data_IF_221575099573
#
_entry.id   IF_221575099573
#
_cell.length_a   1.000
_cell.length_b   1.000
_cell.length_c   1.000
_cell.angle_alpha   90.00
_cell.angle_beta   90.00
_cell.angle_gamma   90.00
#
_symmetry.space_group_name_H-M   'P 1'
#
loop_
_entity.id
_entity.type
_entity.pdbx_description
1 polymer ?
#
# COMPACT_ATOMS: atom_id res chain seq x y z
N UNK A 1 7.80 -10.27 9.43
CA UNK A 1 9.11 -9.94 8.66
C UNK A 1 9.22 -8.23 8.45
N UNK A 2 8.85 -7.45 9.26
CA UNK A 2 8.52 -5.95 9.03
C UNK A 2 9.99 -5.48 8.93
N UNK A 3 10.57 -5.84 10.15
CA UNK A 3 12.11 -4.80 10.24
C UNK A 3 13.09 -5.41 9.13
N UNK A 4 12.57 -6.65 8.69
CA UNK A 4 13.58 -6.67 7.69
C UNK A 4 13.06 -5.69 6.23
N UNK A 5 12.06 -5.99 5.80
CA UNK A 5 11.64 -5.02 5.03
C UNK A 5 12.26 -3.14 5.08
N UNK A 6 12.23 -2.69 6.21
CA UNK A 6 12.39 -1.49 6.76
C UNK A 6 13.77 -1.26 6.45
N UNK A 7 14.97 -2.51 6.57
CA UNK A 7 16.24 -2.78 6.88
C UNK A 7 16.84 -2.90 5.48
N UNK A 8 16.12 -3.71 4.62
CA UNK A 8 16.81 -4.08 3.30
C UNK A 8 16.42 -2.40 2.63
N UNK A 9 15.33 -2.20 2.37
CA UNK A 9 14.95 -1.01 2.09
C UNK A 9 15.67 0.33 2.04
N UNK A 10 15.93 0.53 3.48
CA UNK A 10 17.02 1.58 4.25
C UNK A 10 18.51 1.03 3.27
N UNK A 11 19.12 -0.33 3.18
CA UNK A 11 20.03 -0.42 2.78
C UNK A 11 19.81 -0.32 1.02
N UNK A 12 19.02 -0.93 0.82
CA UNK A 12 19.29 -0.88 -0.99
C UNK A 12 19.24 0.71 -1.18
N UNK A 13 18.57 1.75 -0.68
CA UNK A 13 18.37 3.07 -0.87
C UNK A 13 19.70 3.76 -0.86
N UNK A 14 20.57 3.08 0.53
CA UNK A 14 22.12 3.89 0.71
C UNK A 14 23.10 2.95 0.00
N UNK A 15 22.98 2.15 -1.39
CA UNK A 15 23.49 1.64 -2.08
C UNK A 15 22.55 1.90 -3.45
N UNK A 16 22.47 2.33 -3.81
CA UNK A 16 21.68 3.23 -4.81
C UNK A 16 20.59 1.77 -6.05
N UNK A 17 19.72 1.22 -5.05
CA UNK A 17 19.03 -0.09 -5.61
C UNK A 17 19.61 -1.19 -5.40
N UNK A 18 20.80 -1.54 -5.31
CA UNK A 18 21.39 -2.22 -5.27
C UNK A 18 22.03 -3.10 -3.90
N UNK A 19 21.98 -4.51 -4.10
CA UNK A 19 23.00 -4.79 -2.56
C UNK A 19 23.93 -6.15 -2.95
N UNK A 20 24.94 -6.58 -2.76
CA UNK A 20 25.70 -7.97 -2.78
C UNK A 20 25.05 -9.01 -1.78
N UNK A 21 24.87 -9.98 -2.22
CA UNK A 21 24.37 -11.27 -1.12
C UNK A 21 25.06 -11.28 0.23
N UNK A 22 26.37 -11.18 0.20
CA UNK A 22 26.71 -11.25 1.92
C UNK A 22 26.20 -9.98 2.50
N UNK A 23 25.29 -8.65 1.94
CA UNK A 23 24.88 -7.43 2.35
C UNK A 23 23.60 -7.64 3.23
N UNK A 24 22.89 -8.78 1.94
CA UNK A 24 21.57 -9.14 2.15
C UNK A 24 21.79 -10.30 3.32
N UNK A 25 22.12 -11.28 3.43
CA UNK A 25 22.49 -12.25 4.29
C UNK A 25 22.37 -11.86 5.60
N UNK A 26 23.54 -10.74 5.87
CA UNK A 26 23.54 -10.13 7.01
C UNK A 26 22.46 -9.21 7.68
N UNK A 27 21.62 -8.14 6.55
CA UNK A 27 20.20 -7.78 6.87
C UNK A 27 19.20 -8.74 7.36
N UNK A 28 19.19 -9.65 6.60
CA UNK A 28 18.12 -10.95 6.97
C UNK A 28 18.50 -11.81 7.96
N UNK A 29 19.25 -12.15 8.19
CA UNK A 29 19.60 -12.98 9.78
C UNK A 29 20.01 -12.03 10.85
N UNK A 30 20.31 -10.85 10.69
CA UNK A 30 20.30 -10.04 11.80
C UNK A 30 18.74 -9.85 12.28
N UNK A 31 17.45 -9.98 11.49
CA UNK A 31 15.90 -9.10 11.81
C UNK A 31 15.40 -10.18 11.36
N UNK A 32 15.33 -11.23 11.24
CA UNK A 32 15.04 -12.65 10.70
C UNK A 32 14.74 -13.70 12.37
N UNK A 33 13.90 -14.07 12.89
CA UNK A 33 13.65 -15.13 13.54
C UNK A 33 13.55 -16.35 13.20
N UNK A 34 13.68 -16.57 11.61
CA UNK A 34 13.19 -17.65 11.03
C UNK A 34 14.62 -18.35 10.91
N UNK A 35 14.04 -20.05 11.03
CA UNK A 35 15.50 -20.65 10.91
C UNK A 35 15.33 -21.29 9.91
N UNK A 36 14.50 -20.64 8.61
CA UNK A 36 15.36 -20.53 7.12
C UNK A 36 16.21 -20.45 6.39
N UNK A 37 16.67 -21.01 4.90
CA UNK A 37 17.68 -20.56 4.23
C UNK A 37 17.81 -19.18 3.56
N UNK A 38 18.40 -18.73 2.93
CA UNK A 38 18.58 -17.57 2.71
C UNK A 38 17.86 -17.36 0.87
N UNK A 39 17.49 -18.42 0.40
CA UNK A 39 16.65 -18.43 -0.59
C UNK A 39 15.25 -18.62 -0.77
N UNK A 40 14.99 -19.53 0.36
CA UNK A 40 13.24 -19.64 1.14
C UNK A 40 13.62 -17.92 1.81
N UNK A 41 13.94 -17.75 2.54
CA UNK A 41 13.78 -15.96 3.10
C UNK A 41 13.59 -15.24 1.13
N UNK A 42 14.54 -15.24 0.44
CA UNK A 42 14.53 -14.19 -0.51
C UNK A 42 12.71 -15.22 -1.12
N UNK A 43 12.24 -16.06 -1.33
CA UNK A 43 10.85 -16.22 -2.32
C UNK A 43 9.88 -15.64 -0.90
N UNK A 44 10.28 -15.78 0.07
CA UNK A 44 9.30 -15.09 1.41
C UNK A 44 8.73 -13.30 1.30
N UNK A 45 10.44 -12.88 0.87
CA UNK A 45 9.75 -11.53 0.46
C UNK A 45 9.21 -10.76 -0.51
N UNK A 46 9.61 -12.01 -1.43
CA UNK A 46 8.93 -11.52 -3.03
C UNK A 46 7.45 -12.36 -2.84
N UNK A 47 6.60 -13.23 -2.03
CA UNK A 47 5.76 -13.79 -1.65
C UNK A 47 4.78 -12.68 -1.01
N UNK A 48 5.51 -11.95 -0.23
CA UNK A 48 4.87 -11.29 0.75
C UNK A 48 4.52 -9.59 -0.39
N UNK A 49 5.06 -9.70 -1.68
CA UNK A 49 5.17 -8.75 -2.62
C UNK A 49 5.89 -7.46 -2.51
N UNK A 50 6.98 -7.56 -1.59
CA UNK A 50 8.37 -7.02 -1.56
C UNK A 50 8.95 -7.09 -2.99
N UNK A 51 9.42 -5.88 -3.71
CA UNK A 51 9.88 -6.22 -4.65
C UNK A 51 11.19 -6.26 -5.17
N UNK A 52 11.88 -7.14 -3.97
CA UNK A 52 12.96 -7.27 -4.68
C UNK A 52 13.45 -8.46 -5.58
N UNK A 53 14.44 -8.17 -6.54
CA UNK A 53 15.12 -9.31 -7.39
C UNK A 53 16.21 -9.65 -7.55
N UNK A 54 16.76 -11.03 -7.96
CA UNK A 54 18.33 -10.91 -8.25
C UNK A 54 18.75 -10.45 -9.94
N UNK A 55 19.60 -10.05 -9.94
CA UNK A 55 20.10 -9.54 -11.47
C UNK A 55 21.84 -9.54 -10.93
N UNK A 56 22.55 -10.42 -11.92
CA UNK A 56 23.48 -10.57 -11.95
C UNK A 56 24.79 -11.22 -10.75
N UNK A 57 24.16 -11.60 -9.78
CA UNK A 57 24.47 -12.37 -8.78
C UNK A 57 24.41 -11.31 -7.43
N UNK A 58 23.66 -10.38 -7.62
CA UNK A 58 23.26 -8.87 -6.60
C UNK A 58 21.87 -9.45 -6.72
N UNK A 59 20.69 -8.36 -5.49
CA UNK A 59 19.87 -8.36 -5.27
C UNK A 59 19.74 -6.74 -5.82
N UNK A 60 18.49 -6.44 -6.10
CA UNK A 60 18.01 -5.10 -6.53
C UNK A 60 16.17 -5.18 -5.97
N UNK A 61 16.42 -3.88 -5.74
CA UNK A 61 14.81 -3.33 -5.82
C UNK A 61 14.39 -2.12 -6.93
N UNK A 62 13.62 -3.03 -7.17
CA UNK A 62 12.44 -2.68 -8.60
C UNK A 62 12.30 -1.04 -8.22
N UNK A 63 11.53 -0.90 -7.00
CA UNK A 63 11.17 0.68 -6.96
C UNK A 63 12.29 1.58 -7.38
N UNK A 64 13.56 0.91 -7.41
CA UNK A 64 14.39 2.30 -7.76
C UNK A 64 14.84 2.66 -9.25
N UNK A 65 14.16 1.75 -10.05
CA UNK A 65 14.66 1.87 -11.22
C UNK A 65 13.07 1.45 -12.03
N UNK A 66 11.91 1.88 -11.43
CA UNK A 66 10.55 1.66 -11.94
C UNK A 66 10.37 2.92 -12.14
N UNK A 67 9.87 3.42 -13.24
CA UNK A 67 9.23 4.93 -13.00
C UNK A 67 8.13 5.05 -12.73
N UNK A 68 7.62 5.87 -11.82
CA UNK A 68 6.50 5.86 -11.06
C UNK A 68 5.06 5.28 -11.97
N UNK A 69 5.28 6.16 -13.42
CA UNK A 69 3.82 6.20 -14.35
C UNK A 69 3.91 4.96 -14.65
N UNK A 70 4.55 3.79 -15.13
CA UNK A 70 4.96 2.66 -14.92
C UNK A 70 4.56 1.28 -14.11
N UNK A 71 4.92 1.82 -13.00
CA UNK A 71 4.43 1.13 -11.39
C UNK A 71 3.05 0.50 -11.70
N UNK A 72 2.87 -0.73 -11.07
CA UNK A 72 1.33 -1.34 -10.70
C UNK A 72 0.98 -0.65 -9.09
N UNK A 73 -0.08 -0.17 -9.36
CA UNK A 73 -0.62 0.56 -7.78
C UNK A 73 -1.84 0.11 -7.80
N UNK A 74 -2.08 -0.83 -6.08
CA UNK A 74 -2.95 -1.49 -5.70
C UNK A 74 -3.53 -0.47 -4.61
N UNK A 75 -4.85 0.16 -5.02
CA UNK A 75 -5.51 1.07 -4.52
C UNK A 75 -6.80 0.03 -3.20
N UNK A 76 -6.48 0.24 -2.06
CA UNK A 76 -7.47 -0.53 -1.02
C UNK A 76 -8.27 0.43 -0.02
N UNK A 77 -9.34 0.15 -0.05
CA UNK A 77 -10.57 0.29 1.18
C UNK A 77 -10.60 -0.86 1.74
N UNK A 78 -11.22 -0.58 3.03
CA UNK A 78 -11.62 -1.45 3.56
C UNK A 78 -13.00 -1.03 5.11
N UNK A 79 -14.13 -2.15 4.81
CA UNK A 79 -14.82 -2.03 5.97
C UNK A 79 -14.84 -2.90 7.13
N UNK A 80 -15.02 -2.34 8.16
CA UNK A 80 -14.28 -3.47 9.45
C UNK A 80 -15.61 -3.40 10.67
N UNK A 81 -15.79 -4.11 11.28
CA UNK A 81 -16.96 -4.67 11.99
C UNK A 81 -16.53 -3.91 13.79
N UNK A 82 -15.47 -2.84 13.27
CA UNK A 82 -15.06 -2.16 14.51
C UNK A 82 -13.21 -1.39 14.67
N UNK A 83 -13.11 -0.75 15.22
CA UNK A 83 -11.99 0.01 15.20
C UNK A 83 -10.66 -0.05 15.67
N UNK A 84 -10.18 -1.73 16.11
CA UNK A 84 -9.10 -1.84 16.33
C UNK A 84 -8.88 -3.66 15.56
N UNK A 85 -7.95 -4.20 15.42
CA UNK A 85 -7.27 -5.16 14.38
C UNK A 85 -7.49 -6.45 15.02
N UNK A 86 -6.87 -5.92 17.05
CA UNK A 86 -7.09 -7.52 17.51
C UNK A 86 -8.80 -7.57 18.04
N UNK A 87 -9.55 -6.81 18.24
CA UNK A 87 -10.66 -7.21 18.40
C UNK A 87 -11.89 -7.29 17.32
N UNK A 88 -11.29 -6.64 16.41
CA UNK A 88 -12.23 -6.46 15.12
C UNK A 88 -11.81 -7.26 13.48
N UNK A 89 -12.59 -7.36 12.96
CA UNK A 89 -11.90 -8.00 11.34
C UNK A 89 -12.91 -7.45 10.18
N UNK A 90 -12.06 -7.57 9.17
CA UNK A 90 -12.66 -6.98 7.87
C UNK A 90 -13.61 -7.37 7.80
N UNK A 91 -14.85 -6.93 7.00
CA UNK A 91 -16.35 -7.02 6.87
C UNK A 91 -16.64 -6.87 5.01
N UNK A 92 -15.08 -6.35 4.45
CA UNK A 92 -15.75 -5.39 3.14
C UNK A 92 -14.17 -5.18 2.56
N UNK A 93 -13.67 -5.66 1.54
CA UNK A 93 -12.48 -5.13 0.87
C UNK A 93 -13.07 -4.62 -0.79
N UNK A 94 -12.43 -3.58 -0.73
CA UNK A 94 -12.38 -2.87 -2.10
C UNK A 94 -11.28 -2.56 -2.75
N UNK A 95 -10.68 -3.16 -4.06
CA UNK A 95 -9.44 -2.64 -4.40
C UNK A 95 -9.74 -2.65 -6.35
N UNK A 96 -8.89 -1.42 -6.52
CA UNK A 96 -8.33 -1.24 -7.46
C UNK A 96 -6.82 -1.34 -8.25
N UNK A 97 -6.77 -2.41 -9.53
CA UNK A 97 -5.62 -2.19 -9.89
C UNK A 97 -5.45 -1.18 -10.78
N UNK A 98 -4.02 -0.03 -10.82
CA UNK A 98 -3.37 0.56 -11.29
C UNK A 98 -2.70 0.86 -12.54
N UNK A 99 -2.23 0.66 -13.50
CA UNK A 99 -1.31 0.78 -14.32
C UNK A 99 -1.11 1.54 -15.16
N UNK A 100 0.08 2.35 -15.65
CA UNK A 100 0.04 3.40 -16.64
C UNK A 100 -1.38 4.44 -16.70
N UNK A 101 -1.19 4.61 -14.74
CA UNK A 101 -2.40 5.75 -15.33
C UNK A 101 -4.05 5.29 -15.65
N UNK A 102 -4.26 3.84 -15.68
CA UNK A 102 -5.48 3.58 -15.75
C UNK A 102 -5.57 2.54 -14.35
N UNK A 103 -6.97 2.20 -14.41
CA UNK A 103 -7.71 1.10 -14.18
C UNK A 103 -7.45 -0.10 -14.83
N UNK A 104 -7.01 -1.05 -14.81
CA UNK A 104 -6.48 -2.14 -15.09
C UNK A 104 -7.70 -3.35 -14.79
N UNK A 105 -7.77 -3.36 -13.64
CA UNK A 105 -7.99 -4.57 -12.85
C UNK A 105 -9.13 -4.22 -11.13
N UNK A 106 -10.03 -4.51 -10.91
CA UNK A 106 -10.88 -4.54 -9.82
C UNK A 106 -10.83 -5.87 -8.61
N UNK A 107 -10.80 -5.41 -7.65
CA UNK A 107 -11.25 -7.17 -6.46
C UNK A 107 -12.59 -6.14 -5.37
N UNK A 108 -13.27 -6.57 -5.23
CA UNK A 108 -14.88 -6.55 -4.53
C UNK A 108 -15.39 -7.61 -3.92
N UNK A 109 -15.02 -7.49 -2.18
CA UNK A 109 -15.60 -8.75 -1.66
C UNK A 109 -16.32 -8.49 -0.05
N UNK A 110 -17.13 -8.89 0.08
CA UNK A 110 -17.75 -9.25 1.47
C UNK A 110 -16.87 -10.01 2.51
N UNK A 111 -17.14 -9.92 3.76
CA UNK A 111 -15.79 -10.96 4.49
C UNK A 111 -17.24 -11.35 5.76
N UNK A 112 -17.43 -12.73 5.32
CA UNK A 112 -18.42 -13.57 6.11
C UNK A 112 -18.11 -13.13 7.78
N UNK A 113 -19.22 -12.65 8.33
CA UNK A 113 -19.04 -12.20 9.75
C UNK A 113 -20.36 -12.59 10.89
N UNK A 114 -20.13 -12.98 11.46
CA UNK A 114 -20.65 -13.99 12.53
C UNK A 114 -21.59 -12.60 13.15
N UNK A 115 -20.94 -11.35 13.63
CA UNK A 115 -21.65 -10.13 14.37
C UNK A 115 -20.83 -8.85 14.01
N UNK A 116 -21.94 -8.28 13.30
CA UNK A 116 -22.31 -6.76 12.78
C UNK A 116 -23.07 -6.14 13.59
N UNK A 117 -22.07 -4.78 14.45
CA UNK A 117 -22.54 -3.87 15.28
C UNK A 117 -23.45 -2.88 14.75
N UNK A 118 -24.52 -2.55 15.49
CA UNK A 118 -25.87 -1.78 14.20
C UNK A 118 -25.34 -0.57 14.06
N UNK A 119 -24.45 0.09 14.62
CA UNK A 119 -24.02 1.22 14.09
C UNK A 119 -22.96 1.46 12.85
N UNK A 120 -22.18 0.22 12.90
CA UNK A 120 -21.54 -0.16 11.66
C UNK A 120 -22.56 -0.41 10.34
N UNK A 121 -23.56 -0.93 9.88
CA UNK A 121 -24.72 -1.19 9.63
C UNK A 121 -25.12 -0.04 9.28
N UNK A 122 -25.05 1.04 10.05
CA UNK A 122 -25.45 2.50 9.79
C UNK A 122 -24.94 3.65 9.08
N UNK A 123 -23.55 3.20 9.34
CA UNK A 123 -22.58 4.08 8.35
C UNK A 123 -21.99 3.30 7.46
N UNK A 124 -21.91 2.04 6.76
CA UNK A 124 -21.67 1.33 5.48
C UNK A 124 -22.93 0.83 4.59
N UNK A 125 -23.89 0.80 5.60
CA UNK A 125 -25.48 0.58 5.01
C UNK A 125 -25.30 -1.24 4.61
N UNK A 126 -24.00 -1.42 5.24
CA UNK A 126 -24.45 -3.59 4.73
C UNK A 126 -24.95 -4.17 6.51
N UNK A 127 -25.48 -5.08 5.70
CA UNK A 127 -26.35 -5.67 6.45
C UNK A 127 -26.16 -6.68 6.75
N UNK A 128 -26.46 -7.70 8.26
CA UNK A 128 -25.66 -8.94 8.27
C UNK A 128 -26.07 -9.83 7.37
N UNK A 129 -26.92 -9.90 6.58
CA UNK A 129 -27.52 -10.94 5.71
C UNK A 129 -26.43 -10.56 4.59
N UNK A 130 -25.84 -9.75 4.23
CA UNK A 130 -24.49 -9.91 3.11
C UNK A 130 -23.39 -10.29 3.51
N UNK A 131 -23.68 -10.73 5.50
CA UNK A 131 -22.04 -11.02 5.68
C UNK A 131 -21.83 -12.90 5.89
N UNK A 132 -23.53 -13.27 6.15
CA UNK A 132 -23.74 -14.63 5.99
C UNK A 132 -23.23 -15.82 5.07
N UNK A 133 -23.41 -15.27 4.15
CA UNK A 133 -23.17 -16.55 2.97
C UNK A 133 -22.11 -15.61 2.24
N UNK A 134 -20.93 -14.29 2.56
CA UNK A 134 -19.78 -14.24 1.74
C UNK A 134 -18.53 -15.06 2.40
N UNK A 135 -17.51 -14.85 1.42
CA UNK A 135 -16.55 -15.84 1.55
C UNK A 135 -15.57 -15.51 2.61
N UNK A 136 -14.78 -16.64 3.05
CA UNK A 136 -14.23 -16.75 4.44
C UNK A 136 -13.35 -15.47 4.16
N UNK A 137 -12.52 -15.27 5.83
CA UNK A 137 -11.83 -14.18 6.03
C UNK A 137 -10.40 -14.69 5.09
N UNK A 138 -9.61 -15.79 5.02
CA UNK A 138 -8.79 -16.66 4.64
C UNK A 138 -8.95 -16.48 3.22
N UNK A 139 -9.92 -16.90 2.71
CA UNK A 139 -10.06 -17.05 1.14
C UNK A 139 -10.24 -15.40 0.49
N UNK A 140 -10.76 -14.44 1.17
CA UNK A 140 -10.53 -13.11 0.73
C UNK A 140 -9.47 -12.64 0.61
N UNK A 141 -8.72 -12.91 1.60
CA UNK A 141 -7.19 -12.43 2.18
C UNK A 141 -6.37 -13.09 0.90
N UNK A 142 -6.13 -14.43 0.90
CA UNK A 142 -5.64 -15.13 0.00
C UNK A 142 -5.76 -14.44 -1.50
N UNK A 143 -6.80 -14.21 -1.69
CA UNK A 143 -7.24 -13.51 -3.22
C UNK A 143 -6.74 -12.31 -2.91
N UNK A 144 -6.89 -11.34 -2.22
CA UNK A 144 -5.81 -10.60 -1.97
C UNK A 144 -4.88 -10.36 -2.15
N UNK A 145 -4.19 -10.87 -1.62
CA UNK A 145 -2.35 -11.16 -1.87
C UNK A 145 -2.25 -11.28 -3.33
N UNK A 146 -2.92 -12.49 -3.70
CA UNK A 146 -2.49 -12.70 -5.25
C UNK A 146 -3.05 -11.37 -6.26
N UNK A 147 -3.71 -11.01 -6.29
CA UNK A 147 -4.72 -9.45 -6.71
C UNK A 147 -3.30 -8.54 -6.57
N UNK A 148 -2.34 -8.50 -5.05
CA UNK A 148 -1.86 -7.04 -5.07
C UNK A 148 -0.11 -7.11 -5.31
N UNK A 149 0.18 -8.76 -5.64
CA UNK A 149 1.59 -8.82 -6.00
C UNK A 149 2.42 -8.10 -5.18
N UNK A 150 3.09 -7.74 -6.55
CA UNK A 150 4.49 -6.39 -5.88
C UNK A 150 4.13 -4.96 -6.48
N UNK A 151 2.55 -4.69 -6.26
CA UNK A 151 2.13 -3.47 -6.27
C UNK A 151 2.36 -2.45 -5.11
N UNK A 152 2.21 -0.93 -5.42
CA UNK A 152 2.61 -0.41 -4.74
C UNK A 152 1.01 -0.36 -3.70
N UNK A 153 1.18 -0.49 -2.44
CA UNK A 153 -0.57 -0.49 -1.64
C UNK A 153 -0.76 0.77 -1.20
N UNK A 154 -1.91 1.04 -2.10
CA UNK A 154 -2.30 2.65 -1.57
C UNK A 154 -3.12 2.41 -0.90
N UNK A 155 -3.84 3.77 0.06
CA UNK A 155 -4.99 3.53 0.60
C UNK A 155 -5.10 5.42 1.32
N UNK A 156 -6.32 5.37 1.60
CA UNK A 156 -6.59 6.98 2.01
C UNK A 156 -6.55 6.90 3.37
N UNK A 157 -5.65 7.24 4.20
CA UNK A 157 -5.30 7.11 5.08
C UNK A 157 -4.59 5.48 5.90
N UNK A 158 -3.39 5.14 4.96
CA UNK A 158 -2.89 4.03 4.46
C UNK A 158 -2.76 3.25 5.99
N UNK A 159 -2.68 3.74 7.21
CA UNK A 159 -1.82 2.87 8.24
C UNK A 159 -3.17 2.52 8.68
N UNK A 160 -4.11 2.52 8.77
CA UNK A 160 -5.40 1.79 8.84
C UNK A 160 -5.82 0.58 8.48
N UNK A 161 -5.73 0.80 6.69
CA UNK A 161 -6.12 -0.43 6.06
C UNK A 161 -5.09 -1.32 6.57
N UNK A 162 -4.15 -1.12 5.84
CA UNK A 162 -2.81 -1.47 6.27
C UNK A 162 -2.33 -2.37 7.66
N UNK A 163 -3.16 -1.35 8.15
CA UNK A 163 -2.76 -2.31 9.89
C UNK A 163 -3.54 -3.68 10.26
N UNK A 164 -5.17 -3.17 9.71
CA UNK A 164 -5.85 -4.02 9.76
C UNK A 164 -5.39 -5.15 8.77
N UNK A 165 -5.53 -4.77 7.48
CA UNK A 165 -5.42 -6.34 6.62
C UNK A 165 -3.99 -6.97 7.25
N UNK A 166 -2.63 -6.14 7.45
CA UNK A 166 -1.62 -6.98 7.77
C UNK A 166 -1.71 -7.71 9.26
N UNK A 167 -2.53 -7.50 10.25
CA UNK A 167 -3.01 -8.08 11.20
C UNK A 167 -3.40 -9.17 10.84
N UNK A 168 -4.66 -9.12 9.91
CA UNK A 168 -5.45 -10.26 9.26
C UNK A 168 -4.24 -11.31 9.26
N UNK A 169 -3.43 -10.68 7.85
CA UNK A 169 -2.61 -11.74 7.24
C UNK A 169 -1.81 -12.12 7.95
N UNK A 170 -1.33 -11.90 9.29
CA UNK A 170 -0.09 -12.58 10.24
C UNK A 170 -1.29 -13.68 10.64
N UNK A 171 -2.86 -13.21 10.90
CA UNK A 171 -3.18 -14.57 11.70
C UNK A 171 -3.32 -15.51 11.48
N UNK A 172 -3.92 -15.68 10.30
CA UNK A 172 -4.37 -16.59 8.64
C UNK A 172 -2.82 -16.87 8.85
N UNK A 173 -1.93 -16.58 9.09
CA UNK A 173 -0.18 -17.34 8.42
C UNK A 173 -0.20 -17.00 6.71
N UNK A 174 -0.44 -15.66 6.44
CA UNK A 174 -0.52 -15.53 5.07
C UNK A 174 1.04 -14.40 4.91
N UNK A 175 1.67 -14.13 5.89
CA UNK A 175 2.75 -13.51 6.14
C UNK A 175 2.56 -11.82 6.19
N UNK A 176 3.44 -11.19 6.88
CA UNK A 176 3.29 -9.77 6.83
C UNK A 176 3.38 -9.01 5.24
N UNK A 177 2.70 -8.10 5.10
CA UNK A 177 2.69 -6.90 3.75
C UNK A 177 4.05 -6.77 3.53
N UNK A 178 4.74 -7.25 2.09
CA UNK A 178 6.06 -6.57 2.20
C UNK A 178 5.95 -5.86 1.14
N UNK A 179 4.32 -5.28 0.40
CA UNK A 179 4.39 -4.35 -0.60
C UNK A 179 4.35 -2.59 -0.06
N UNK A 180 5.27 -1.90 -0.82
CA UNK A 180 5.69 -0.74 -0.31
C UNK A 180 4.15 0.22 -0.72
N UNK A 181 4.65 1.11 0.57
CA UNK A 181 2.96 1.56 1.16
C UNK A 181 2.92 3.27 0.58
N UNK A 182 1.96 3.36 0.01
CA UNK A 182 1.56 4.82 -0.21
C UNK A 182 0.59 5.33 0.27
N UNK A 183 0.24 6.54 1.16
CA UNK A 183 -0.63 7.51 1.61
C UNK A 183 -1.56 8.38 0.86
N UNK A 184 -2.44 8.48 0.22
CA UNK A 184 -3.15 9.03 -0.68
C UNK A 184 -3.38 10.80 -0.05
N UNK A 185 -3.46 10.86 1.13
CA UNK A 185 -3.50 11.84 1.83
C UNK A 185 -2.27 12.62 2.09
N UNK A 186 -1.34 12.07 2.64
CA UNK A 186 0.05 12.54 2.46
C UNK A 186 0.89 13.23 1.17
N UNK A 187 0.41 12.18 -0.07
CA UNK A 187 0.69 12.91 -0.96
C UNK A 187 -0.05 13.90 -1.80
N UNK A 188 -1.32 13.81 -1.20
CA UNK A 188 -2.32 14.95 -1.65
C UNK A 188 -2.03 16.11 -1.26
N UNK A 189 -1.40 16.30 -0.14
CA UNK A 189 -1.12 17.25 0.99
C UNK A 189 -0.38 18.23 0.11
N UNK A 190 0.82 17.26 -0.44
CA UNK A 190 2.02 17.95 -1.35
C UNK A 190 2.03 18.51 -2.78
N UNK A 191 0.78 18.02 -3.45
CA UNK A 191 1.07 18.14 -4.69
C UNK A 191 -0.62 19.02 -5.06
N UNK A 192 -1.91 18.99 -3.98
CA UNK A 192 -3.12 19.75 -4.06
C UNK A 192 -3.06 20.34 -2.57
N UNK A 193 -3.93 21.77 -3.18
CA UNK A 193 -3.93 22.54 -2.14
C UNK A 193 -5.65 22.57 -1.55
N UNK A 194 -5.45 22.44 -0.62
CA UNK A 194 -6.58 22.14 0.40
C UNK A 194 -6.93 22.06 1.60
N UNK A 195 -8.12 22.37 2.21
CA UNK A 195 -8.60 23.27 3.70
C UNK A 195 -8.28 21.67 4.32
N UNK A 196 -9.43 20.68 3.67
CA UNK A 196 -9.41 19.30 4.36
C UNK A 196 -8.85 18.33 3.26
N UNK A 197 -8.48 17.31 4.31
CA UNK A 197 -7.83 15.59 3.31
C UNK A 197 -8.92 14.70 3.39
N UNK A 198 -9.80 14.39 4.07
CA UNK A 198 -10.58 13.35 4.17
C UNK A 198 -11.12 13.33 2.55
N UNK A 199 -11.70 11.87 1.91
CA UNK A 199 -11.79 11.57 1.07
C UNK A 199 -13.29 12.08 0.54
N UNK A 200 -14.13 12.00 0.96
CA UNK A 200 -15.41 12.89 1.26
C UNK A 200 -15.40 14.66 0.44
N UNK A 201 -14.47 14.92 1.36
CA UNK A 201 -14.09 16.66 1.43
C UNK A 201 -13.28 16.83 -0.72
N UNK A 202 -12.72 15.79 -0.24
CA UNK A 202 -11.98 16.04 -1.86
C UNK A 202 -12.27 15.29 -2.87
N UNK A 203 -13.40 14.67 -2.77
CA UNK A 203 -14.05 13.72 -3.28
C UNK A 203 -14.78 14.90 -4.42
N UNK A 204 -15.70 15.76 -3.68
CA UNK A 204 -16.53 16.74 -3.70
C UNK A 204 -16.08 18.67 -3.97
N UNK A 205 -14.94 18.40 -3.63
CA UNK A 205 -14.05 19.65 -3.79
C UNK A 205 -13.60 19.51 -5.30
N UNK A 206 -13.42 18.40 -5.56
CA UNK A 206 -12.24 18.35 -6.70
C UNK A 206 -12.97 17.30 -7.85
N UNK A 207 -14.59 17.19 -7.39
CA UNK A 207 -15.11 16.31 -8.90
C UNK A 207 -15.14 14.93 -9.16
N UNK A 208 -14.24 14.56 -8.46
CA UNK A 208 -14.00 12.50 -8.69
C UNK A 208 -14.91 11.87 -8.53
N UNK A 209 -16.00 12.14 -9.25
CA UNK A 209 -17.18 11.78 -9.42
C UNK A 209 -17.59 10.91 -8.54
N UNK A 210 -18.77 10.10 -9.15
CA UNK A 210 -20.02 9.84 -7.70
C UNK A 210 -19.02 8.52 -6.76
N UNK A 211 -19.57 8.57 -5.85
CA UNK A 211 -18.95 8.88 -4.06
C UNK A 211 -20.00 8.37 -3.33
N UNK A 212 -20.05 6.59 -3.12
CA UNK A 212 -20.64 5.83 -2.27
C UNK A 212 -19.53 6.08 -0.91
N UNK A 213 -20.56 6.92 -0.21
CA UNK A 213 -19.65 6.97 0.70
C UNK A 213 -19.44 5.85 1.72
N UNK A 214 -18.61 5.30 2.34
CA UNK A 214 -18.16 4.05 3.38
C UNK A 214 -19.08 2.50 2.47
N UNK A 215 -18.38 2.73 1.38
CA UNK A 215 -18.38 1.21 0.88
C UNK A 215 -16.85 0.86 -0.23
N UNK A 216 -16.17 0.14 0.18
CA UNK A 216 -14.84 -0.24 0.31
C UNK A 216 -14.87 0.11 -1.31
N UNK A 217 -15.19 -0.51 -2.30
CA UNK A 217 -14.73 -0.32 -3.33
C UNK A 217 -15.21 1.09 -4.12
N UNK A 218 -16.41 1.63 -3.61
CA UNK A 218 -16.17 3.55 -4.46
C UNK A 218 -15.33 3.85 -3.42
N UNK A 219 -14.94 3.69 -2.49
CA UNK A 219 -13.91 4.54 -1.88
C UNK A 219 -12.33 4.34 -2.68
N UNK A 220 -12.19 3.16 -2.72
CA UNK A 220 -10.91 2.88 -3.31
C UNK A 220 -10.97 3.80 -5.08
N UNK A 221 -12.21 3.78 -5.72
CA UNK A 221 -12.24 4.03 -6.99
C UNK A 221 -12.23 5.41 -7.03
N UNK A 222 -12.38 6.76 -5.93
CA UNK A 222 -12.37 7.84 -5.93
C UNK A 222 -11.05 7.91 -5.29
N UNK A 223 -10.25 7.00 -4.59
CA UNK A 223 -9.01 7.39 -4.02
C UNK A 223 -7.81 7.00 -5.30
N UNK A 224 -8.34 6.04 -6.01
CA UNK A 224 -7.65 6.06 -7.57
C UNK A 224 -7.34 7.44 -8.40
N UNK A 225 -8.24 7.81 -8.47
CA UNK A 225 -9.00 9.71 -9.22
C UNK A 225 -8.04 10.48 -8.33
N UNK A 226 -8.50 10.46 -7.24
CA UNK A 226 -7.86 11.62 -6.58
C UNK A 226 -6.04 11.32 -6.63
N UNK A 227 -5.21 10.06 -6.38
CA UNK A 227 -4.28 9.44 -7.27
C UNK A 227 -3.55 10.25 -8.40
N UNK A 228 -4.60 9.80 -9.08
CA UNK A 228 -4.29 10.04 -10.72
C UNK A 228 -3.68 11.58 -10.32
N UNK A 229 -4.91 12.68 -9.76
CA UNK A 229 -4.34 13.92 -9.93
C UNK A 229 -3.09 14.49 -9.04
N UNK A 230 -3.29 13.91 -8.48
CA UNK A 230 -1.66 14.36 -7.25
C UNK A 230 -0.69 13.67 -8.45
N UNK A 231 -0.61 13.06 -9.29
CA UNK A 231 0.41 12.38 -10.36
C UNK A 231 0.45 13.67 -11.57
N UNK A 232 -0.39 14.48 -11.60
CA UNK A 232 -0.17 14.99 -12.60
C UNK A 232 0.48 16.65 -12.08
N UNK A 233 0.45 16.89 -10.51
CA UNK A 233 1.20 17.75 -9.85
C UNK A 233 2.37 17.02 -8.84
N UNK A 234 3.08 16.58 -9.66
CA UNK A 234 4.51 15.96 -9.08
C UNK A 234 5.70 16.87 -9.71
N UNK A 235 5.93 17.01 -8.60
CA UNK A 235 7.57 17.83 -9.69
C UNK A 235 8.64 17.33 -10.15
N UNK A 236 8.86 17.57 -11.28
CA UNK A 236 9.81 17.21 -12.08
C UNK A 236 11.27 16.14 -11.39
N UNK A 237 11.42 15.86 -10.46
CA UNK A 237 12.65 15.39 -9.99
C UNK A 237 11.70 13.55 -8.83
N UNK A 238 10.52 13.62 -9.54
CA UNK A 238 10.12 12.07 -8.75
C UNK A 238 10.48 11.81 -10.14
N UNK A 239 10.93 10.76 -10.26
CA UNK A 239 10.72 10.02 -11.93
C UNK A 239 10.65 8.34 -11.38
N UNK A 240 11.42 7.82 -10.73
CA UNK A 240 10.82 6.36 -10.01
C UNK A 240 10.07 6.26 -8.76
N UNK A 241 9.64 4.99 -8.43
CA UNK A 241 8.90 4.96 -7.25
C UNK A 241 9.39 5.00 -6.40
N UNK A 242 10.49 4.51 -5.74
CA UNK A 242 11.41 5.23 -4.53
C UNK A 242 11.19 7.10 -4.68
N UNK A 243 11.37 7.78 -5.67
CA UNK A 243 11.58 9.39 -5.57
C UNK A 243 9.72 9.40 -4.99
N UNK A 244 8.76 9.03 -5.52
CA UNK A 244 7.39 9.14 -5.19
C UNK A 244 7.39 8.49 -3.74
N UNK A 245 7.88 7.58 -3.43
CA UNK A 245 7.42 6.97 -2.17
C UNK A 245 8.28 8.15 -0.54
N UNK A 246 9.35 8.49 -1.00
CA UNK A 246 10.40 9.36 -0.49
C UNK A 246 9.28 10.58 -0.29
N UNK A 247 9.22 11.29 -1.54
CA UNK A 247 8.19 12.66 -1.84
C UNK A 247 7.06 12.89 -0.96
N UNK A 248 5.89 11.69 -0.82
CA UNK A 248 5.21 11.37 -0.05
C UNK A 248 5.24 11.51 2.06
N UNK A 249 6.36 10.81 1.40
CA UNK A 249 6.70 10.78 3.20
C UNK A 249 8.09 12.12 4.17
N UNK A 250 8.57 12.44 3.04
CA UNK A 250 9.51 13.23 3.74
C UNK A 250 9.31 14.67 4.44
N UNK A 251 10.25 14.51 5.40
CA UNK A 251 9.81 15.76 6.88
C UNK A 251 9.96 17.40 5.79
N UNK A 252 9.60 18.44 6.45
CA UNK A 252 9.83 19.77 6.00
C UNK A 252 11.35 20.20 5.91
N UNK A 253 12.00 19.35 6.66
CA UNK A 253 13.54 19.95 7.13
C UNK A 253 14.44 19.06 5.41
N UNK A 254 14.26 17.68 5.26
CA UNK A 254 14.67 16.72 4.01
C UNK A 254 14.01 17.67 2.58
N UNK A 255 12.91 18.19 2.33
CA UNK A 255 12.51 19.35 1.46
C UNK A 255 14.00 20.29 1.26
N UNK A 256 14.17 21.20 2.04
CA UNK A 256 15.11 22.08 1.54
C UNK A 256 16.43 21.82 1.08
N UNK A 257 16.85 20.66 1.75
CA UNK A 257 17.61 19.36 1.60
C UNK A 257 17.86 19.37 -0.33
N UNK A 258 17.24 18.47 -0.52
CA UNK A 258 16.63 18.60 -1.74
C UNK A 258 16.47 19.34 -2.91
N UNK A 259 15.86 20.71 -2.14
CA UNK A 259 15.71 21.66 -3.22
C UNK A 259 16.85 21.91 -3.17
N UNK A 260 17.83 22.70 -2.25
CA UNK A 260 19.34 23.21 -2.63
C UNK A 260 20.39 22.21 -3.31
N UNK A 261 19.82 20.75 -3.39
CA UNK A 261 20.60 19.78 -4.32
C UNK A 261 20.67 19.62 -5.47
N UNK A 262 19.30 19.89 -5.98
CA UNK A 262 18.45 20.00 -7.38
C UNK A 262 18.51 21.22 -7.92
N UNK A 263 18.64 22.80 -7.41
CA UNK A 263 19.12 23.82 -7.79
C UNK A 263 20.82 24.10 -8.13
N UNK A 264 21.59 23.08 -7.57
CA UNK A 264 23.10 22.88 -7.67
C UNK A 264 23.16 22.19 -8.60
N UNK A 265 22.47 21.38 -9.44
CA UNK A 265 23.04 20.52 -10.42
C UNK A 265 22.04 21.16 -11.49
N UNK A 266 21.71 22.36 -11.48
CA UNK A 266 21.68 23.38 -13.05
C UNK A 266 22.87 24.28 -13.26
#
# INVERSE_FOLDING_TARGET
>A
MRKVYEELTSAFRRNEGYLSVPAYERIVQKNSSFPEDFDTLFILLQAAGYPIIEVDGRYRLETFFTPYSEQKYCVIDIETNGSKPETAQVIEVGAVMIQNGKVVDRFESFVACAFLPEYISKITGILPKDLIEAPSQLEVLTNLRTFMEDAIFVAHNVNFDYGFLNHSFDRFGLGSIGNPKLCSIELARRTIKSERYGLAYLSETLELGNHIQHRAFSDALVTSKLLELTFKNLPNHVQVVDDLLRFSTSSRKDRTLIKLNSENKK
#
